data_IF_966361999199
#
_entry.id   IF_966361999199
#
_cell.length_a   1.000
_cell.length_b   1.000
_cell.length_c   1.000
_cell.angle_alpha   90.00
_cell.angle_beta   90.00
_cell.angle_gamma   90.00
#
_symmetry.space_group_name_H-M   'P 1'
#
loop_
_entity.id
_entity.type
_entity.pdbx_description
1 polymer ?
#
# COMPACT_ATOMS: atom_id res chain seq x y z
N UNK A 1 9.43 11.94 3.55
CA UNK A 1 8.13 11.92 2.37
C UNK A 1 8.01 11.06 1.37
N UNK A 2 7.47 9.74 1.44
CA UNK A 2 7.53 8.59 0.00
C UNK A 2 6.97 9.03 -1.26
N UNK A 3 6.34 9.74 -1.43
CA UNK A 3 5.38 10.12 -2.74
C UNK A 3 4.61 9.46 -3.26
N UNK A 4 3.59 8.29 -2.26
CA UNK A 4 3.31 7.73 -2.94
C UNK A 4 1.60 8.43 -2.30
N UNK A 5 0.40 7.32 -2.97
CA UNK A 5 -0.97 7.64 -2.60
C UNK A 5 -1.46 6.50 -1.73
N UNK A 6 -1.64 6.78 -0.73
CA UNK A 6 -2.30 5.50 -0.01
C UNK A 6 -3.65 6.07 0.62
N UNK A 7 -4.58 4.70 0.50
CA UNK A 7 -5.81 4.80 1.46
C UNK A 7 -5.91 3.89 2.21
N UNK A 8 -5.93 4.30 3.53
CA UNK A 8 -6.12 2.98 5.08
C UNK A 8 -7.98 2.76 5.34
N UNK A 9 -8.51 2.09 5.20
CA UNK A 9 -9.97 2.07 5.94
C UNK A 9 -9.76 1.23 7.29
N UNK A 10 -10.00 1.03 8.24
CA UNK A 10 -10.39 0.27 9.45
C UNK A 10 -11.79 -0.19 9.13
N UNK A 11 -12.38 -1.46 8.46
CA UNK A 11 -13.51 -1.93 8.20
C UNK A 11 -14.29 -2.16 9.35
N UNK A 12 -13.55 -2.36 10.56
CA UNK A 12 -14.33 -2.70 12.02
C UNK A 12 -13.27 -3.10 13.12
N UNK A 13 -13.70 -2.86 14.42
CA UNK A 13 -12.12 -3.18 15.10
C UNK A 13 -13.18 -2.46 16.68
N UNK A 14 -13.30 -2.26 17.72
CA UNK A 14 -13.66 -1.96 19.10
C UNK A 14 -11.96 -1.57 19.66
N UNK A 15 -10.96 -2.51 20.00
CA UNK A 15 -9.66 -2.59 20.18
C UNK A 15 -8.64 -1.52 19.56
N UNK A 16 -8.37 -0.32 19.85
CA UNK A 16 -7.55 0.39 19.53
C UNK A 16 -6.34 -0.28 19.07
N UNK A 17 -5.58 -1.01 19.98
CA UNK A 17 -4.12 -1.47 19.71
C UNK A 17 -4.13 -2.25 18.35
N UNK A 18 -5.16 -3.54 18.15
CA UNK A 18 -5.38 -4.72 17.46
C UNK A 18 -6.20 -3.70 16.02
N UNK A 19 -6.60 -2.32 16.08
CA UNK A 19 -6.71 -1.58 14.86
C UNK A 19 -5.89 -1.13 14.31
N UNK A 20 -4.65 -0.56 14.34
CA UNK A 20 -3.46 0.12 14.49
C UNK A 20 -2.67 -0.95 13.63
N UNK A 21 -2.54 -2.09 14.93
CA UNK A 21 -1.96 -3.15 14.28
C UNK A 21 -1.95 -4.06 13.09
N UNK A 22 -3.64 -3.85 12.84
CA UNK A 22 -3.80 -4.37 11.51
C UNK A 22 -3.80 -3.29 10.34
N UNK A 23 -3.66 -1.66 10.39
CA UNK A 23 -3.63 -1.42 9.66
C UNK A 23 -2.27 -0.81 9.12
N UNK A 24 -1.48 -1.42 10.02
CA UNK A 24 0.12 -1.28 9.70
C UNK A 24 0.51 -2.74 8.88
N UNK A 25 -0.10 -3.80 9.19
CA UNK A 25 0.19 -5.04 8.60
C UNK A 25 -0.18 -4.98 7.23
N UNK A 26 -1.84 -4.62 7.31
CA UNK A 26 -2.09 -4.04 5.48
C UNK A 26 -1.20 -3.85 4.62
N UNK A 27 -0.65 -2.09 5.29
CA UNK A 27 0.01 -1.12 4.35
C UNK A 27 1.00 -2.42 4.18
N UNK A 28 1.97 -3.33 4.80
CA UNK A 28 3.39 -3.61 4.41
C UNK A 28 2.72 -4.91 3.47
N UNK A 29 1.35 -5.37 3.65
CA UNK A 29 1.18 -6.41 2.58
C UNK A 29 1.05 -5.76 1.29
N UNK A 30 -0.02 -4.67 1.37
CA UNK A 30 -0.01 -3.88 0.16
C UNK A 30 1.52 -3.35 -0.55
N UNK A 31 2.27 -2.72 0.51
CA UNK A 31 3.30 -2.42 -0.19
C UNK A 31 4.55 -3.39 -0.70
N UNK A 32 4.39 -4.99 -0.28
CA UNK A 32 4.74 -5.79 -0.58
C UNK A 32 4.20 -6.05 -1.91
N UNK A 33 3.33 -6.12 -2.46
CA UNK A 33 2.57 -6.14 -3.62
C UNK A 33 2.63 -5.15 -4.77
N UNK A 34 2.76 -4.18 -4.12
CA UNK A 34 2.86 -2.31 -5.12
C UNK A 34 3.99 -2.43 -5.32
N UNK A 35 5.30 -2.83 -5.09
CA UNK A 35 6.50 -2.80 -4.90
C UNK A 35 7.25 -4.01 -5.45
N UNK A 36 6.42 -4.71 -5.67
CA UNK A 36 7.35 -6.09 -6.64
C UNK A 36 7.40 -5.96 -7.98
N UNK A 37 8.80 -6.58 -8.49
CA UNK A 37 9.54 -6.33 -9.88
C UNK A 37 8.64 -6.76 -10.96
N UNK A 38 8.33 -6.22 -11.53
CA UNK A 38 7.72 -6.90 -12.74
C UNK A 38 8.59 -6.10 -14.35
N UNK A 39 9.40 -7.39 -14.69
CA UNK A 39 10.47 -7.15 -15.77
C UNK A 39 9.26 -6.74 -17.18
N UNK A 40 8.11 -7.40 -17.35
CA UNK A 40 7.62 -7.06 -18.24
C UNK A 40 6.84 -5.80 -18.34
N UNK A 41 6.27 -4.80 -17.19
CA UNK A 41 5.77 -3.73 -17.65
C UNK A 41 6.18 -2.32 -17.72
N UNK A 42 7.59 -2.16 -17.94
CA UNK A 42 8.16 -1.13 -18.18
C UNK A 42 7.91 0.14 -17.08
N UNK A 43 7.59 1.18 -17.29
CA UNK A 43 6.90 2.26 -16.32
C UNK A 43 5.69 2.40 -16.49
N UNK A 44 4.73 1.93 -15.48
CA UNK A 44 3.29 1.78 -15.02
C UNK A 44 2.58 3.01 -15.35
N UNK A 45 2.92 4.14 -16.28
CA UNK A 45 2.19 5.15 -16.71
C UNK A 45 1.92 5.44 -18.02
N UNK A 46 0.59 6.05 -18.43
CA UNK A 46 0.13 6.28 -19.87
C UNK A 46 1.05 7.25 -20.01
N UNK A 47 1.73 8.22 -19.45
CA UNK A 47 2.55 9.55 -19.59
C UNK A 47 3.93 9.48 -19.33
N UNK A 48 4.52 7.46 -19.73
CA UNK A 48 5.76 7.32 -19.31
C UNK A 48 6.38 7.57 -17.97
N UNK A 49 5.80 8.51 -17.18
CA UNK A 49 6.59 9.05 -15.86
C UNK A 49 6.22 8.27 -14.55
N UNK A 50 6.58 8.70 -13.17
CA UNK A 50 5.81 8.46 -12.52
C UNK A 50 6.13 9.51 -11.58
#
# INVERSE_FOLDING_TARGET
NASMTVHLICQRGTNKHHRIEAAFKALAVALRRGASINENAGVPSTKGVL
#
